data_IF_065644048433
#
_entry.id   IF_065644048433
#
_cell.length_a   1.000
_cell.length_b   1.000
_cell.length_c   1.000
_cell.angle_alpha   90.00
_cell.angle_beta   90.00
_cell.angle_gamma   90.00
#
_symmetry.space_group_name_H-M   'P 1'
#
loop_
_entity.id
_entity.type
_entity.pdbx_description
1 polymer ?
#
# COMPACT_ATOMS: atom_id res chain seq x y z
N UNK A 1 -15.43 20.30 -1.16
CA UNK A 1 -14.80 18.74 -1.51
C UNK A 1 -14.19 18.10 -2.13
N UNK A 2 -12.89 17.82 -1.77
CA UNK A 2 -12.20 17.00 -2.56
C UNK A 2 -12.88 15.25 -2.21
N UNK A 3 -13.89 14.82 -3.21
CA UNK A 3 -14.06 13.85 -3.21
C UNK A 3 -13.04 11.90 -3.10
N UNK A 4 -12.33 11.93 -1.70
CA UNK A 4 -11.24 11.05 -1.54
C UNK A 4 -11.57 9.49 -1.77
N UNK A 5 -10.88 9.30 -2.52
CA UNK A 5 -11.20 7.49 -2.81
C UNK A 5 -11.65 6.39 -1.31
N UNK A 6 -12.35 5.81 -1.63
CA UNK A 6 -12.84 4.56 -0.56
C UNK A 6 -11.42 3.57 -0.55
N UNK A 7 -10.60 3.78 -1.55
CA UNK A 7 -9.89 2.30 -1.86
C UNK A 7 -8.46 2.81 -1.88
N UNK A 8 -7.68 2.84 -1.33
CA UNK A 8 -6.05 2.70 -1.48
C UNK A 8 -5.07 1.38 -1.54
N UNK A 9 -3.72 1.65 -1.77
CA UNK A 9 -3.47 -0.12 -2.21
C UNK A 9 -1.95 0.67 -1.20
N UNK A 10 -1.56 -0.75 -0.89
CA UNK A 10 -0.36 -0.99 -0.48
C UNK A 10 0.64 -1.92 -1.14
N UNK A 11 2.07 -1.78 -1.22
CA UNK A 11 2.71 -2.45 -1.75
C UNK A 11 3.88 -2.91 -0.38
N UNK A 12 3.87 -4.16 -0.35
CA UNK A 12 4.74 -4.97 0.31
C UNK A 12 5.58 -6.17 -0.01
N UNK A 13 6.46 -7.05 0.68
CA UNK A 13 6.72 -8.19 -0.31
C UNK A 13 5.89 -9.31 -0.02
N UNK A 14 6.30 -10.65 -0.87
CA UNK A 14 5.09 -11.31 -0.74
C UNK A 14 5.32 -11.90 0.80
N UNK A 15 6.51 -11.98 1.66
CA UNK A 15 6.77 -12.60 2.64
C UNK A 15 5.99 -12.01 3.90
N UNK A 16 6.45 -10.50 3.48
CA UNK A 16 4.93 -9.68 4.65
C UNK A 16 3.84 -10.16 4.72
N UNK A 17 3.40 -9.84 3.30
CA UNK A 17 2.14 -10.31 3.03
C UNK A 17 1.43 -12.02 3.84
N UNK A 18 1.96 -13.14 3.29
CA UNK A 18 2.15 -14.29 4.10
C UNK A 18 2.19 -14.17 5.78
N UNK A 19 2.95 -13.20 6.58
CA UNK A 19 3.06 -13.03 7.88
C UNK A 19 2.15 -12.24 8.32
N UNK A 20 1.61 -11.21 7.56
CA UNK A 20 0.33 -10.35 7.80
C UNK A 20 -0.44 -11.46 7.36
N UNK A 21 -1.19 -12.31 7.12
CA UNK A 21 -1.97 -12.95 6.18
C UNK A 21 -2.46 -14.16 7.98
N UNK A 22 -1.33 -14.97 8.56
CA UNK A 22 -0.89 -15.50 9.83
C UNK A 22 -1.11 -14.62 11.07
N UNK A 23 -0.86 -13.24 11.06
CA UNK A 23 -1.08 -12.39 11.98
C UNK A 23 -2.40 -11.86 12.13
N UNK A 24 -2.89 -11.58 11.03
CA UNK A 24 -4.06 -10.86 10.64
C UNK A 24 -4.36 -9.81 10.77
N UNK A 25 -2.93 -8.93 10.59
CA UNK A 25 -2.40 -7.61 10.75
C UNK A 25 -0.96 -7.38 10.12
N UNK A 26 -0.72 -6.43 9.40
CA UNK A 26 0.29 -5.71 9.19
C UNK A 26 0.55 -4.27 10.02
N UNK A 27 1.67 -4.94 10.24
CA UNK A 27 2.30 -3.93 11.41
C UNK A 27 3.07 -2.78 10.75
N UNK A 28 3.27 -2.72 9.45
CA UNK A 28 4.04 -1.96 8.94
C UNK A 28 5.74 -2.37 8.30
N UNK A 29 5.88 -1.86 7.01
CA UNK A 29 7.12 -1.69 6.84
C UNK A 29 8.52 -1.77 7.64
N UNK A 30 10.04 -1.14 7.57
CA UNK A 30 10.95 -0.89 8.80
C UNK A 30 10.58 0.79 8.20
N UNK A 31 10.51 1.38 7.26
CA UNK A 31 10.18 2.72 6.69
C UNK A 31 8.77 3.00 7.40
N UNK A 32 7.80 2.29 7.08
CA UNK A 32 6.49 2.32 7.63
C UNK A 32 6.61 3.05 9.69
N UNK A 33 7.31 1.91 10.09
CA UNK A 33 7.49 2.07 11.58
C UNK A 33 8.50 3.11 11.73
N UNK A 34 9.79 3.85 10.93
CA UNK A 34 10.24 4.65 11.23
C UNK A 34 9.88 6.15 11.14
N UNK A 35 8.39 6.40 10.46
CA UNK A 35 7.88 7.59 10.74
C UNK A 35 6.98 6.88 11.04
N UNK A 36 6.27 6.01 11.48
CA UNK A 36 5.11 6.03 12.86
C UNK A 36 4.41 6.01 12.06
N UNK A 37 3.45 5.51 11.00
CA UNK A 37 2.49 5.14 10.09
C UNK A 37 2.47 4.79 8.58
N UNK A 38 1.93 3.48 8.60
CA UNK A 38 2.12 2.96 7.49
C UNK A 38 1.39 3.59 6.18
N UNK A 39 2.31 3.90 5.22
CA UNK A 39 2.41 4.39 3.65
C UNK A 39 1.06 3.58 3.60
N UNK A 40 -0.10 4.01 2.54
CA UNK A 40 -0.78 3.85 1.30
C UNK A 40 -0.29 4.87 -0.03
N UNK A 41 -0.87 4.39 -0.83
CA UNK A 41 -0.96 4.96 -2.16
C UNK A 41 -2.15 5.17 -2.93
N UNK A 42 -2.88 6.33 -3.35
CA UNK A 42 -4.43 6.33 -4.38
C UNK A 42 -3.77 5.65 -5.42
N UNK A 43 -4.87 4.96 -5.97
CA UNK A 43 -4.49 4.04 -7.60
C UNK A 43 -3.69 5.33 -8.61
N UNK A 44 -4.04 6.77 -8.82
CA UNK A 44 -3.42 8.02 -9.55
C UNK A 44 -1.73 7.55 -9.25
N UNK A 45 -1.15 7.49 -8.11
CA UNK A 45 -0.21 7.72 -7.14
C UNK A 45 0.78 6.51 -7.59
N UNK A 46 0.47 5.04 -7.74
CA UNK A 46 0.73 3.96 -7.76
C UNK A 46 1.69 3.94 -8.42
N UNK A 47 1.76 4.09 -9.93
CA UNK A 47 2.99 3.83 -10.85
C UNK A 47 4.31 4.67 -10.38
N UNK A 48 4.26 5.96 -9.76
CA UNK A 48 4.98 6.88 -9.10
C UNK A 48 5.40 6.15 -8.18
N UNK A 49 4.46 6.16 -7.24
CA UNK A 49 5.20 5.03 -6.01
C UNK A 49 6.46 3.80 -6.24
N UNK A 50 5.57 3.20 -7.56
CA UNK A 50 6.57 1.73 -7.74
C UNK A 50 8.15 1.94 -8.21
N UNK A 51 7.55 3.27 -9.08
CA UNK A 51 8.99 3.42 -9.72
C UNK A 51 10.24 3.83 -8.98
N UNK A 52 9.22 4.56 -7.81
CA UNK A 52 10.26 5.61 -7.24
C UNK A 52 11.20 4.79 -6.16
N UNK A 53 9.93 3.44 -5.38
CA UNK A 53 10.82 3.13 -3.94
C UNK A 53 10.70 1.38 -4.42
N UNK A 54 10.45 0.62 -5.53
CA UNK A 54 10.22 -0.72 -5.90
C UNK A 54 10.91 -0.88 -6.94
N UNK A 55 11.41 -0.16 -8.17
CA UNK A 55 12.07 -0.38 -8.87
C UNK A 55 13.05 -1.73 -9.12
N UNK A 56 12.74 -2.41 -10.07
CA UNK A 56 13.86 -3.94 -10.46
C UNK A 56 13.58 -4.74 -9.02
N UNK A 57 12.23 -4.35 -8.19
CA UNK A 57 12.31 -5.80 -7.25
C UNK A 57 11.28 -6.55 -7.79
N UNK A 58 11.07 -7.56 -7.59
CA UNK A 58 10.34 -8.81 -7.82
C UNK A 58 9.51 -9.07 -6.23
N UNK A 59 8.58 -10.52 -6.01
CA UNK A 59 7.90 -11.15 -5.30
C UNK A 59 7.65 -10.34 -4.31
N UNK A 60 7.02 -9.00 -4.92
CA UNK A 60 5.83 -7.80 -4.35
C UNK A 60 4.50 -8.50 -4.42
N UNK A 61 3.65 -7.86 -3.15
CA UNK A 61 2.18 -7.89 -3.52
C UNK A 61 1.71 -6.57 -3.02
N UNK A 62 0.22 -6.17 -4.23
CA UNK A 62 -0.36 -5.01 -4.47
C UNK A 62 -1.49 -5.34 -3.59
N UNK A 63 -1.65 -4.88 -2.50
CA UNK A 63 -2.63 -5.60 -1.78
C UNK A 63 -3.53 -4.22 -2.15
N UNK A 64 -4.88 -4.29 -2.05
CA UNK A 64 -5.95 -3.65 -2.05
C UNK A 64 -6.80 -3.35 -0.89
N UNK A 65 -7.28 -1.94 -0.34
CA UNK A 65 -7.41 -1.68 1.07
C UNK A 65 -8.44 -0.90 0.72
N UNK A 66 -9.94 -1.41 1.59
CA UNK A 66 -10.84 -0.26 1.96
C UNK A 66 -10.61 0.49 3.04
N UNK A 67 -10.52 1.92 2.37
CA UNK A 67 -10.31 3.12 3.32
C UNK A 67 -11.57 3.07 4.52
N UNK A 68 -12.82 2.61 4.10
CA UNK A 68 -14.24 3.07 4.61
C UNK A 68 -14.10 2.62 6.28
N UNK A 69 -12.79 1.51 6.41
CA UNK A 69 -13.09 0.33 7.05
C UNK A 69 -12.30 0.57 8.40
N UNK A 70 -11.52 1.66 7.92
CA UNK A 70 -9.90 1.92 8.85
C UNK A 70 -10.71 3.25 10.20
N UNK A 71 -11.63 4.11 9.96
CA UNK A 71 -12.30 4.98 10.75
C UNK A 71 -11.25 5.96 11.02
N UNK A 72 -10.89 6.41 12.26
CA UNK A 72 -9.58 7.80 12.69
C UNK A 72 -8.51 7.09 12.45
N UNK A 73 -8.06 5.62 12.38
CA UNK A 73 -6.93 5.30 12.09
C UNK A 73 -6.23 5.83 10.75
N UNK A 74 -7.09 6.36 9.72
CA UNK A 74 -6.90 6.92 8.55
C UNK A 74 -6.86 8.46 8.67
N UNK A 75 -5.48 8.61 7.57
CA UNK A 75 -5.27 10.74 7.77
C UNK A 75 -4.78 10.80 6.29
N UNK A 76 -5.63 11.61 5.61
CA UNK A 76 -4.75 12.40 4.43
C UNK A 76 -4.03 13.59 4.44
N UNK A 77 -2.62 13.03 4.03
CA UNK A 77 -1.98 14.27 4.23
C UNK A 77 -1.10 14.81 3.04
N UNK A 78 -0.45 15.98 3.07
CA UNK A 78 0.19 16.35 2.06
C UNK A 78 1.52 15.55 2.04
N UNK A 79 1.85 14.81 1.17
CA UNK A 79 3.14 14.44 0.77
C UNK A 79 3.87 14.86 -0.20
N UNK A 80 4.36 13.94 -1.28
CA UNK A 80 5.17 14.46 -2.50
C UNK A 80 4.44 15.38 -3.79
N UNK A 81 5.21 16.46 -4.02
CA UNK A 81 4.17 17.95 -4.53
C UNK A 81 3.30 18.20 -4.07
N UNK A 82 2.72 17.95 -2.76
CA UNK A 82 1.46 18.84 -2.09
C UNK A 82 0.21 17.79 -2.58
N UNK A 83 0.15 16.88 -3.39
CA UNK A 83 -1.15 16.09 -3.55
C UNK A 83 -0.76 14.76 -2.01
N UNK A 84 -2.47 14.85 -1.87
CA UNK A 84 -2.65 13.82 -0.97
C UNK A 84 -2.35 12.55 -0.65
N UNK A 85 -1.73 11.71 0.39
CA UNK A 85 -1.48 10.32 0.47
C UNK A 85 -2.16 9.95 1.86
N UNK A 86 -2.88 8.67 1.37
CA UNK A 86 -3.46 8.09 3.25
C UNK A 86 -2.42 7.73 3.86
N UNK A 87 -2.20 7.51 4.97
CA UNK A 87 -1.84 7.53 6.00
C UNK A 87 -2.30 6.15 7.17
N UNK A 88 -2.14 5.39 7.17
CA UNK A 88 -2.30 4.23 8.29
C UNK A 88 -1.94 4.50 9.78
N UNK A 89 -1.86 5.20 10.82
CA UNK A 89 -1.42 5.40 12.42
C UNK A 89 -2.18 4.30 13.46
N UNK A 90 -1.14 3.08 12.63
CA UNK A 90 -1.93 1.83 13.35
C UNK A 90 -1.57 0.39 12.38
N UNK A 91 -1.89 -0.39 13.04
CA UNK A 91 -1.72 -1.67 11.98
C UNK A 91 -2.73 -2.10 11.20
N UNK A 92 -2.55 -2.38 10.18
CA UNK A 92 -3.59 -2.60 8.88
C UNK A 92 -4.26 -3.75 9.05
N UNK A 93 -5.46 -4.07 9.67
CA UNK A 93 -5.98 -5.41 9.68
C UNK A 93 -6.09 -6.32 8.30
N UNK A 94 -6.14 -7.31 8.33
CA UNK A 94 -6.55 -8.20 7.01
C UNK A 94 -8.02 -7.95 6.34
N UNK A 95 -8.94 -7.62 7.43
CA UNK A 95 -9.91 -7.46 7.41
C UNK A 95 -10.67 -6.08 6.83
N UNK A 96 -9.41 -5.26 6.75
CA UNK A 96 -9.98 -4.07 5.75
C UNK A 96 -9.60 -4.20 4.45
N UNK A 97 -8.85 -5.22 3.97
CA UNK A 97 -8.24 -6.06 2.67
C UNK A 97 -9.09 -6.65 1.85
N UNK A 98 -9.59 -5.92 0.25
CA UNK A 98 -10.11 -6.40 -0.55
C UNK A 98 -9.93 -7.17 -1.68
N UNK A 99 -8.59 -7.54 -1.68
CA UNK A 99 -7.91 -8.44 -2.18
C UNK A 99 -6.30 -8.41 -2.50
N UNK A 100 -5.28 -8.89 -2.62
CA UNK A 100 -3.93 -8.96 -2.88
C UNK A 100 -3.28 -9.49 -4.10
N UNK A 101 -2.72 -9.15 -5.46
CA UNK A 101 -2.00 -9.49 -6.50
C UNK A 101 -0.70 -9.20 -6.31
N UNK A 102 0.18 -10.04 -7.27
CA UNK A 102 1.48 -10.76 -7.38
C UNK A 102 1.84 -9.80 -8.00
N UNK A 103 2.56 -8.62 -7.88
CA UNK A 103 3.45 -7.82 -8.12
C UNK A 103 5.14 -7.70 -8.79
N UNK A 104 5.69 -7.44 -9.80
CA UNK A 104 7.09 -6.89 -10.02
C UNK A 104 7.13 -5.61 -10.54
N UNK A 105 8.24 -5.22 -10.28
CA UNK A 105 8.25 -3.65 -10.98
C UNK A 105 9.86 -3.66 -11.50
N UNK A 106 9.49 -3.36 -13.19
CA UNK A 106 10.73 -3.77 -13.97
C UNK A 106 12.01 -2.71 -13.59
N UNK A 107 12.91 -3.20 -14.24
CA UNK A 107 14.33 -2.00 -13.40
C UNK A 107 14.02 -0.23 -14.18
N UNK A 108 13.24 0.08 -15.09
CA UNK A 108 12.85 0.79 -15.41
C UNK A 108 11.47 1.79 -14.60
N UNK A 109 10.93 1.27 -13.56
CA UNK A 109 9.84 1.41 -12.62
C UNK A 109 8.61 1.19 -13.13
N UNK A 110 8.65 0.08 -14.41
CA UNK A 110 7.10 -0.09 -14.29
C UNK A 110 6.61 -1.02 -13.75
N UNK A 111 5.14 -0.74 -13.23
CA UNK A 111 4.47 -2.42 -12.67
C UNK A 111 3.96 -2.75 -13.76
N UNK A 112 4.45 -4.36 -13.01
CA UNK A 112 4.28 -5.32 -13.49
C UNK A 112 3.14 -6.51 -12.84
N UNK A 113 1.56 -5.89 -12.83
CA UNK A 113 0.84 -6.93 -12.10
C UNK A 113 0.29 -7.84 -12.90
N UNK A 114 0.16 -9.28 -12.08
CA UNK A 114 -0.45 -10.33 -12.61
C UNK A 114 -1.96 -10.55 -12.70
N UNK A 115 -2.59 -11.03 -13.50
CA UNK A 115 -3.80 -11.25 -13.19
C UNK A 115 -4.01 -12.54 -12.56
N UNK A 116 -4.66 -12.70 -11.58
CA UNK A 116 -5.24 -14.12 -10.66
C UNK A 116 -5.64 -15.14 -11.78
N UNK A 117 -5.17 -16.29 -12.08
CA UNK A 117 -5.96 -16.84 -13.67
C UNK A 117 -7.25 -17.76 -12.70
#
# INVERSE_FOLDING_TARGET
>A
MTDLPDVAFKILSRADWRATLAESRYDGSAVDRADGYIHLSAADQLEATAAKHYAGQAELMLVEVDLTALGDALIWEPSRGGALFPHIYGPLPVAATRGARSLSVSADGRMIVEETA
#
